data_IF_799125262436
#
_entry.id   IF_799125262436
#
_cell.length_a   1.000
_cell.length_b   1.000
_cell.length_c   1.000
_cell.angle_alpha   90.00
_cell.angle_beta   90.00
_cell.angle_gamma   90.00
#
_symmetry.space_group_name_H-M   'P 1'
#
loop_
_entity.id
_entity.type
_entity.pdbx_description
1 polymer ?
#
# COMPACT_ATOMS: atom_id res chain seq x y z
N UNK A 1 13.99 -4.01 -2.18
CA UNK A 1 13.04 -4.08 -0.64
C UNK A 1 13.73 -2.90 -0.27
N UNK A 2 12.67 -1.73 0.17
CA UNK A 2 12.88 -0.71 0.93
C UNK A 2 13.35 -0.67 2.06
N UNK A 3 14.54 -0.37 2.53
CA UNK A 3 14.97 -0.29 4.07
C UNK A 3 13.53 0.22 4.42
N UNK A 4 13.70 0.42 6.16
CA UNK A 4 12.68 1.07 7.34
C UNK A 4 11.87 1.77 6.69
N UNK A 5 10.53 2.13 6.56
CA UNK A 5 9.70 2.99 5.81
C UNK A 5 9.89 3.99 6.86
N UNK A 6 9.59 3.96 7.98
CA UNK A 6 9.80 4.69 9.10
C UNK A 6 10.89 5.92 9.45
N UNK A 7 11.89 5.86 9.09
CA UNK A 7 13.00 6.66 8.61
C UNK A 7 12.79 7.37 7.79
N UNK A 8 12.43 7.12 6.35
CA UNK A 8 12.32 7.93 5.48
C UNK A 8 11.46 9.03 5.73
N UNK A 9 9.81 8.37 6.38
CA UNK A 9 8.97 9.64 7.23
C UNK A 9 9.71 10.37 8.23
N UNK A 10 10.71 9.71 8.78
CA UNK A 10 11.34 10.85 9.81
C UNK A 10 11.99 11.93 9.19
N UNK A 11 12.48 11.45 8.23
CA UNK A 11 13.38 12.40 7.32
C UNK A 11 12.25 13.48 6.57
N UNK A 12 11.34 13.14 5.96
CA UNK A 12 10.26 13.47 5.57
C UNK A 12 9.51 14.54 6.30
N UNK A 13 9.38 14.35 8.24
CA UNK A 13 8.53 14.83 8.52
C UNK A 13 9.35 16.33 8.99
N UNK A 14 10.88 16.28 9.36
CA UNK A 14 11.87 17.47 9.26
C UNK A 14 11.86 18.58 8.25
N UNK A 15 11.25 18.16 6.76
CA UNK A 15 11.37 19.39 5.76
C UNK A 15 9.62 19.66 5.28
N UNK A 16 8.81 18.71 6.33
CA UNK A 16 7.32 19.44 5.99
C UNK A 16 6.70 19.72 7.35
N UNK A 17 5.93 20.51 7.35
CA UNK A 17 4.93 20.93 8.57
C UNK A 17 3.52 19.89 8.06
N UNK A 18 3.04 20.26 7.19
CA UNK A 18 1.48 20.16 7.39
C UNK A 18 0.81 18.94 6.87
N UNK A 19 1.47 18.71 5.79
CA UNK A 19 0.92 17.06 4.64
C UNK A 19 1.34 15.87 6.01
N UNK A 20 0.23 14.95 6.24
CA UNK A 20 0.47 13.91 6.42
C UNK A 20 1.41 12.81 5.91
N UNK A 21 1.52 11.72 6.68
CA UNK A 21 2.68 11.37 6.11
C UNK A 21 2.62 9.85 6.42
N UNK A 22 2.59 8.92 5.11
CA UNK A 22 2.13 7.53 5.04
C UNK A 22 2.93 6.31 4.76
N UNK A 23 2.75 5.02 5.00
CA UNK A 23 3.81 3.99 4.40
C UNK A 23 2.58 3.01 3.39
N UNK A 24 3.52 2.92 2.33
CA UNK A 24 2.42 2.89 1.43
C UNK A 24 3.40 1.13 0.93
N UNK A 25 3.22 0.09 1.78
CA UNK A 25 3.27 -0.40 2.87
C UNK A 25 4.58 -0.75 3.93
N UNK A 26 3.88 -1.09 4.93
CA UNK A 26 4.38 -1.59 5.97
C UNK A 26 4.32 -3.45 5.47
N UNK A 27 4.99 -4.43 5.16
CA UNK A 27 4.90 -5.56 5.00
C UNK A 27 4.86 -6.17 6.02
N UNK A 28 3.65 -6.31 6.77
CA UNK A 28 3.25 -7.54 8.08
C UNK A 28 3.99 -8.76 8.28
N UNK A 29 3.98 -9.56 7.18
CA UNK A 29 4.67 -11.08 7.69
C UNK A 29 6.10 -10.54 8.37
N UNK A 30 7.04 -9.22 7.87
CA UNK A 30 8.55 -9.70 8.45
C UNK A 30 8.08 -8.55 9.89
N UNK A 31 7.58 -8.17 10.09
CA UNK A 31 7.20 -7.30 11.63
C UNK A 31 6.73 -7.98 12.59
N UNK A 32 7.15 -7.98 13.98
CA UNK A 32 6.77 -8.26 15.45
C UNK A 32 5.79 -7.25 15.62
N UNK A 33 4.56 -7.30 16.56
CA UNK A 33 3.80 -6.55 16.56
C UNK A 33 4.33 -5.48 17.74
N UNK A 34 4.90 -6.04 18.19
CA UNK A 34 5.65 -4.86 19.44
C UNK A 34 6.48 -3.84 18.97
N UNK A 35 7.34 -4.52 18.22
CA UNK A 35 8.38 -3.52 17.41
C UNK A 35 8.06 -2.12 16.53
N UNK A 36 6.60 -3.11 15.39
CA UNK A 36 6.14 -2.15 14.74
C UNK A 36 4.94 -1.30 15.67
N UNK A 37 4.67 -1.73 16.75
CA UNK A 37 3.94 -0.44 17.28
C UNK A 37 4.66 0.80 18.05
N UNK A 38 6.13 0.04 18.02
CA UNK A 38 7.01 1.19 19.26
C UNK A 38 7.55 2.05 17.83
N UNK A 39 8.11 1.54 16.85
CA UNK A 39 7.82 2.46 15.83
C UNK A 39 7.20 3.19 15.02
N UNK A 40 6.22 2.60 15.02
CA UNK A 40 4.74 3.45 14.77
C UNK A 40 4.97 5.14 15.56
N UNK A 41 4.62 3.94 16.52
CA UNK A 41 4.29 5.09 17.86
C UNK A 41 5.84 6.47 17.87
N UNK A 42 6.80 6.03 17.13
CA UNK A 42 8.28 6.93 17.58
C UNK A 42 7.98 7.78 16.53
N UNK A 43 7.44 7.68 15.20
CA UNK A 43 7.59 8.11 14.35
C UNK A 43 6.13 8.58 14.31
N UNK A 44 5.16 8.46 14.87
CA UNK A 44 3.38 9.49 15.23
C UNK A 44 4.17 10.16 15.73
N UNK A 45 5.15 10.57 16.66
CA UNK A 45 6.13 11.74 17.65
C UNK A 45 6.58 12.65 17.20
N UNK A 46 7.60 11.77 15.93
CA UNK A 46 8.61 12.81 15.38
C UNK A 46 7.65 13.59 13.95
N UNK A 47 6.72 12.89 13.54
CA UNK A 47 5.86 13.37 12.79
C UNK A 47 4.81 14.44 13.11
N UNK A 48 4.57 14.57 14.73
CA UNK A 48 3.47 15.25 15.09
C UNK A 48 2.32 15.09 15.11
N UNK A 49 1.74 14.11 15.01
CA UNK A 49 0.51 13.35 15.08
C UNK A 49 0.17 13.30 13.52
N UNK A 50 1.41 13.46 12.56
CA UNK A 50 0.79 13.26 10.94
C UNK A 50 0.95 12.10 10.24
N UNK A 51 1.39 10.84 10.98
CA UNK A 51 1.83 9.59 10.58
C UNK A 51 0.21 8.76 10.53
N UNK A 52 0.29 8.05 9.36
CA UNK A 52 -1.14 7.12 8.96
C UNK A 52 -0.19 5.74 8.45
N UNK A 53 -0.31 4.82 9.06
CA UNK A 53 0.10 3.30 9.03
C UNK A 53 -0.22 2.47 8.29
N UNK A 54 0.12 2.55 6.63
CA UNK A 54 0.07 1.40 5.79
C UNK A 54 -0.07 0.11 5.72
N UNK A 55 -0.65 -0.74 5.85
CA UNK A 55 -0.03 -2.14 5.75
C UNK A 55 -0.66 -2.98 4.70
N UNK A 56 0.27 -4.02 4.59
CA UNK A 56 -0.01 -5.09 3.32
C UNK A 56 0.52 -6.50 4.06
N UNK A 57 -0.05 -7.50 3.01
CA UNK A 57 0.31 -8.75 3.51
C UNK A 57 1.66 -8.95 2.69
N UNK A 58 1.87 -7.95 1.51
CA UNK A 58 3.18 -8.35 0.85
C UNK A 58 2.45 -9.13 -0.55
N UNK A 59 2.86 -8.59 -1.61
CA UNK A 59 2.75 -8.98 -3.40
C UNK A 59 3.84 -10.01 -4.04
N UNK A 60 5.08 -9.96 -3.10
CA UNK A 60 6.23 -10.67 -4.17
C UNK A 60 6.81 -11.92 -3.15
N UNK A 61 6.80 -12.83 -4.22
CA UNK A 61 7.23 -14.31 -3.61
C UNK A 61 8.30 -14.33 -3.35
N UNK A 62 9.33 -13.25 -4.08
CA UNK A 62 10.57 -13.25 -3.51
C UNK A 62 10.91 -12.70 -2.74
N UNK A 63 10.55 -11.61 -1.94
CA UNK A 63 10.70 -11.10 -0.72
C UNK A 63 10.17 -12.17 0.15
N UNK A 64 9.07 -13.00 0.32
CA UNK A 64 8.92 -13.82 1.46
C UNK A 64 9.61 -15.15 1.47
N UNK A 65 10.51 -15.61 -0.04
CA UNK A 65 11.55 -16.50 0.00
C UNK A 65 13.46 -16.05 0.76
N UNK A 66 13.53 -14.58 0.86
CA UNK A 66 14.62 -13.80 1.41
C UNK A 66 14.50 -13.43 2.72
N UNK A 67 12.76 -13.35 3.22
CA UNK A 67 12.89 -12.82 4.26
C UNK A 67 12.01 -13.72 5.86
N UNK A 68 11.58 -14.91 4.99
CA UNK A 68 10.22 -15.74 5.68
C UNK A 68 10.46 -16.87 4.73
N UNK A 69 11.52 -17.69 4.56
CA UNK A 69 11.26 -18.96 3.90
C UNK A 69 10.22 -19.87 4.19
N UNK A 70 9.78 -20.41 2.84
CA UNK A 70 8.28 -21.04 3.31
C UNK A 70 7.47 -20.28 3.34
N UNK A 71 7.19 -18.97 3.30
CA UNK A 71 5.80 -18.29 3.61
C UNK A 71 4.95 -17.97 2.27
N UNK A 72 4.17 -18.46 1.66
CA UNK A 72 2.73 -18.02 0.59
C UNK A 72 2.18 -16.73 1.01
N UNK A 73 1.79 -16.14 0.07
CA UNK A 73 0.66 -15.25 -0.26
C UNK A 73 -0.52 -15.47 1.14
N UNK A 74 -0.84 -16.68 1.31
CA UNK A 74 -2.14 -16.88 1.77
C UNK A 74 -1.51 -17.01 3.36
N UNK A 75 -0.28 -17.53 3.85
CA UNK A 75 -0.19 -17.57 5.18
C UNK A 75 0.20 -15.98 5.41
N UNK A 76 1.07 -14.99 4.54
CA UNK A 76 1.13 -13.61 4.57
C UNK A 76 0.03 -12.94 5.24
N UNK A 77 -1.12 -13.85 4.49
CA UNK A 77 -2.35 -12.60 4.88
C UNK A 77 -2.72 -13.28 6.05
N UNK A 78 -2.76 -14.29 6.46
CA UNK A 78 -3.44 -14.89 8.15
C UNK A 78 -2.34 -14.06 9.21
N UNK A 79 -1.03 -13.66 8.68
CA UNK A 79 -0.26 -12.80 9.57
C UNK A 79 -0.12 -11.04 9.77
N UNK A 80 -1.26 -10.66 8.56
CA UNK A 80 -1.83 -9.66 8.65
C UNK A 80 -2.80 -9.46 9.60
N UNK A 81 -3.92 -10.60 9.15
CA UNK A 81 -4.95 -10.48 10.08
C UNK A 81 -4.99 -10.63 11.64
N UNK A 82 -3.94 -10.93 11.76
CA UNK A 82 -3.37 -10.91 13.31
C UNK A 82 -2.42 -10.45 13.98
N UNK A 83 -1.49 -9.78 13.12
CA UNK A 83 -0.77 -8.18 13.47
C UNK A 83 -1.59 -6.99 13.28
N UNK A 84 -2.78 -7.04 13.15
CA UNK A 84 -3.67 -5.28 12.94
C UNK A 84 -4.18 -5.32 14.60
N UNK A 85 -4.59 -6.38 15.07
CA UNK A 85 -5.71 -6.29 16.17
C UNK A 85 -4.44 -6.67 16.98
N UNK A 86 -3.03 -7.40 17.08
CA UNK A 86 -2.26 -7.22 18.23
C UNK A 86 -1.65 -5.62 18.02
N UNK A 87 -1.10 -4.90 16.83
CA UNK A 87 -0.86 -3.71 17.27
C UNK A 87 -1.72 -2.84 17.95
N UNK A 88 -2.86 -2.81 17.49
CA UNK A 88 -4.15 -1.98 18.26
C UNK A 88 -4.22 -2.42 19.76
N UNK A 89 -4.02 -3.54 20.47
CA UNK A 89 -3.89 -4.13 22.10
C UNK A 89 -2.46 -3.48 22.27
N UNK A 90 -1.47 -3.29 21.72
CA UNK A 90 -0.51 -2.95 22.36
C UNK A 90 0.10 -1.08 22.38
N UNK A 91 -1.12 -0.42 21.67
CA UNK A 91 -0.97 1.05 21.83
C UNK A 91 -2.20 1.20 22.84
N UNK A 92 -2.97 0.34 23.12
CA UNK A 92 -4.40 0.42 24.03
C UNK A 92 -3.87 0.77 25.26
N UNK A 93 -2.68 -0.84 25.87
CA UNK A 93 -2.74 -0.44 27.02
C UNK A 93 -1.63 -1.90 27.00
N UNK A 94 -1.37 -2.53 28.69
CA UNK A 94 -1.22 -3.98 29.06
C UNK A 94 -1.96 -4.98 27.77
N UNK A 95 -1.28 -5.86 27.06
CA UNK A 95 -1.68 -6.52 26.60
C UNK A 95 -1.24 -7.69 26.09
N UNK A 96 -1.60 -9.00 26.62
CA UNK A 96 -1.16 -9.99 25.88
C UNK A 96 -1.64 -10.71 25.42
N UNK A 97 -0.89 -11.30 23.83
CA UNK A 97 -1.25 -12.27 23.03
C UNK A 97 -0.72 -13.35 22.90
N UNK A 98 -1.27 -14.66 22.73
CA UNK A 98 -1.55 -15.92 22.08
C UNK A 98 -2.19 -16.48 21.19
N UNK A 99 -1.26 -15.46 19.99
CA UNK A 99 -2.17 -15.98 18.99
C UNK A 99 -1.29 -17.17 18.17
N UNK A 100 -1.52 -17.32 16.66
CA UNK A 100 -1.38 -18.39 16.17
C UNK A 100 0.29 -18.21 15.44
N UNK A 101 0.61 -16.90 15.34
CA UNK A 101 1.94 -16.35 14.71
C UNK A 101 3.02 -15.56 15.77
N UNK A 102 2.29 -14.87 16.52
CA UNK A 102 2.59 -14.25 17.63
C UNK A 102 2.36 -14.83 18.96
N UNK A 103 3.21 -14.59 19.71
CA UNK A 103 2.86 -15.03 21.32
C UNK A 103 3.87 -14.18 22.09
N UNK A 104 3.29 -13.15 23.02
CA UNK A 104 3.91 -12.33 24.06
C UNK A 104 3.42 -12.01 25.28
N UNK A 105 4.18 -11.84 26.82
CA UNK A 105 3.17 -11.74 27.60
C UNK A 105 3.04 -10.12 27.75
N UNK A 106 1.94 -10.03 28.31
CA UNK A 106 1.49 -8.79 28.76
C UNK A 106 2.55 -7.10 28.70
N UNK A 107 2.32 -6.56 27.55
CA UNK A 107 3.15 -5.64 26.97
C UNK A 107 2.47 -4.24 26.61
N UNK A 108 3.28 -3.31 27.10
CA UNK A 108 2.67 -1.93 26.20
C UNK A 108 3.45 -1.24 25.41
N UNK A 109 3.38 -0.62 24.22
CA UNK A 109 4.04 0.20 23.65
C UNK A 109 4.12 0.89 24.29
N UNK A 110 6.18 1.11 24.50
CA UNK A 110 6.79 2.42 24.88
C UNK A 110 7.42 3.26 24.02
N UNK A 111 7.45 4.48 23.40
CA UNK A 111 6.21 5.24 23.74
C UNK A 111 4.86 4.53 23.20
N UNK A 112 3.93 5.58 23.39
CA UNK A 112 2.71 5.48 22.79
C UNK A 112 2.37 6.82 21.80
N UNK A 113 1.36 6.03 20.65
CA UNK A 113 1.58 7.16 19.93
C UNK A 113 0.76 8.64 20.14
N UNK A 114 1.33 9.30 19.62
CA UNK A 114 0.48 10.85 19.99
C UNK A 114 -0.95 10.78 19.52
N UNK A 115 -1.48 10.26 18.35
CA UNK A 115 -3.17 10.01 17.97
C UNK A 115 -3.48 9.16 18.83
N UNK A 116 -4.74 9.63 19.24
CA UNK A 116 -5.54 8.36 19.28
C UNK A 116 -6.93 8.45 19.37
N UNK A 117 -7.11 7.17 19.00
CA UNK A 117 -6.57 6.44 20.26
C UNK A 117 -5.41 5.40 19.26
N UNK A 118 -5.09 5.68 18.17
CA UNK A 118 -4.13 5.27 17.27
C UNK A 118 -3.56 6.49 16.24
N UNK A 119 -2.56 6.13 15.80
CA UNK A 119 -2.70 6.49 14.07
C UNK A 119 -3.37 5.49 13.42
N UNK A 120 -4.05 6.11 12.44
CA UNK A 120 -4.86 5.92 11.31
C UNK A 120 -4.24 4.27 10.92
N UNK A 121 -4.92 3.42 10.38
CA UNK A 121 -4.41 2.33 10.08
C UNK A 121 -5.38 2.37 8.44
N UNK A 122 -4.27 2.06 7.04
CA UNK A 122 -4.70 1.96 6.39
C UNK A 122 -4.16 0.08 5.25
N UNK A 123 -5.25 -0.40 5.14
CA UNK A 123 -5.41 -1.84 4.99
C UNK A 123 -5.06 -2.01 3.04
N UNK A 124 -3.96 -2.59 2.81
CA UNK A 124 -3.81 -2.39 0.94
C UNK A 124 -5.09 -3.14 0.38
N UNK A 125 -6.14 -3.33 0.05
CA UNK A 125 -7.05 -4.25 0.00
C UNK A 125 -7.53 -4.12 -1.75
N UNK A 126 -7.43 -5.43 -1.78
CA UNK A 126 -7.66 -5.55 -3.12
C UNK A 126 -9.16 -6.69 -3.74
N UNK A 127 -9.14 -8.09 -3.40
CA UNK A 127 -10.07 -9.13 -2.95
C UNK A 127 -11.46 -8.25 -2.21
N UNK A 128 -12.46 -8.99 -2.09
CA UNK A 128 -13.89 -8.66 -1.54
C UNK A 128 -13.28 -9.28 0.04
N UNK A 129 -12.44 -9.74 0.55
CA UNK A 129 -12.37 -10.84 2.24
C UNK A 129 -11.47 -9.41 2.59
N UNK A 130 -10.62 -9.02 1.76
CA UNK A 130 -9.72 -8.17 2.48
C UNK A 130 -10.09 -6.86 2.77
N UNK A 131 -11.30 -6.53 1.87
CA UNK A 131 -11.94 -5.30 2.33
C UNK A 131 -13.12 -5.50 3.13
N UNK A 132 -13.61 -6.60 3.54
CA UNK A 132 -14.55 -6.92 4.60
C UNK A 132 -13.88 -6.27 5.75
N UNK A 133 -12.54 -7.09 5.87
CA UNK A 133 -11.54 -7.55 6.95
C UNK A 133 -10.64 -5.64 7.14
N UNK A 134 -10.77 -5.30 6.58
CA UNK A 134 -9.91 -3.64 6.68
C UNK A 134 -11.44 -2.77 7.40
N UNK A 135 -12.59 -3.21 7.62
CA UNK A 135 -13.64 -2.50 7.06
C UNK A 135 -14.33 -3.56 8.70
N UNK A 136 -14.48 -4.68 8.78
CA UNK A 136 -14.64 -5.05 10.28
C UNK A 136 -13.53 -4.53 11.66
N UNK A 137 -12.28 -4.00 10.54
CA UNK A 137 -11.43 -3.87 11.70
C UNK A 137 -11.25 -2.14 12.10
N UNK A 138 -12.30 -1.14 11.37
CA UNK A 138 -12.64 0.02 11.65
C UNK A 138 -10.73 0.62 11.08
N UNK A 139 -10.25 -0.08 9.56
CA UNK A 139 -9.08 0.43 8.78
C UNK A 139 -9.79 1.07 7.84
N UNK A 140 -8.90 2.07 7.05
CA UNK A 140 -8.98 2.65 6.33
C UNK A 140 -8.58 1.59 5.06
N UNK A 141 -9.04 1.51 3.70
CA UNK A 141 -8.64 0.99 2.38
C UNK A 141 -7.35 1.84 1.74
N UNK A 142 -6.69 1.14 0.84
CA UNK A 142 -5.96 1.31 -0.07
C UNK A 142 -5.95 0.80 -1.11
N UNK A 143 -6.20 1.19 -2.63
CA UNK A 143 -6.17 0.63 -3.50
C UNK A 143 -5.49 1.16 -4.73
N UNK A 144 -5.35 0.13 -5.83
CA UNK A 144 -4.83 0.76 -7.03
C UNK A 144 -5.60 0.32 -8.06
N UNK A 145 -5.87 0.61 -9.02
CA UNK A 145 -6.68 -0.34 -10.32
C UNK A 145 -5.10 -0.71 -11.38
N UNK A 146 -4.23 -0.05 -10.69
CA UNK A 146 -2.98 -0.07 -11.93
C UNK A 146 -3.10 0.41 -12.60
N UNK A 147 -3.26 -0.48 -13.96
CA UNK A 147 -3.84 0.64 -15.65
C UNK A 147 -4.97 -0.03 -15.75
N UNK A 148 -5.68 -0.98 -15.19
CA UNK A 148 -6.79 -1.59 -15.56
C UNK A 148 -8.16 -0.31 -15.90
N UNK A 149 -7.88 1.05 -15.16
CA UNK A 149 -8.77 2.12 -15.68
C UNK A 149 -10.47 2.18 -14.71
N UNK A 150 -11.57 3.03 -15.07
CA UNK A 150 -12.55 2.90 -14.59
C UNK A 150 -13.37 1.86 -14.10
N UNK A 151 -13.34 0.55 -15.13
CA UNK A 151 -14.10 -0.67 -14.51
C UNK A 151 -13.63 -0.85 -13.42
N UNK A 152 -12.28 -1.18 -13.38
CA UNK A 152 -11.46 -1.65 -12.00
C UNK A 152 -12.08 -0.54 -10.81
N UNK A 153 -11.76 0.62 -10.92
CA UNK A 153 -12.35 1.93 -9.83
C UNK A 153 -13.60 1.17 -9.03
N UNK A 154 -14.57 1.18 -10.59
CA UNK A 154 -15.97 0.82 -10.23
C UNK A 154 -16.20 -0.48 -9.48
N UNK A 155 -15.29 -1.56 -9.80
CA UNK A 155 -15.11 -2.53 -9.14
C UNK A 155 -14.72 -2.51 -7.40
N UNK A 156 -13.40 -1.92 -7.11
CA UNK A 156 -13.10 -1.55 -6.06
C UNK A 156 -14.16 -0.81 -5.06
N UNK A 157 -14.64 0.28 -5.62
CA UNK A 157 -15.38 0.93 -4.77
C UNK A 157 -16.63 0.07 -4.28
N UNK A 158 -17.21 -0.46 -5.46
CA UNK A 158 -18.06 -2.04 -5.34
C UNK A 158 -17.99 -2.96 -4.18
N UNK A 159 -16.55 -3.42 -4.59
CA UNK A 159 -16.11 -4.23 -2.88
C UNK A 159 -16.00 -3.38 -1.37
N UNK A 160 -15.82 -1.91 -1.35
CA UNK A 160 -15.44 -1.48 -0.42
C UNK A 160 -17.15 -1.09 0.07
N UNK A 161 -18.00 -0.69 -0.94
CA UNK A 161 -19.13 -0.41 -0.47
C UNK A 161 -19.87 -1.60 0.48
N UNK A 162 -19.84 -2.70 -0.43
CA UNK A 162 -20.41 -3.99 0.15
C UNK A 162 -19.80 -4.59 1.32
N UNK A 163 -18.56 -3.98 1.33
CA UNK A 163 -17.82 -4.43 2.89
C UNK A 163 -18.31 -3.39 3.88
N UNK A 164 -18.55 -2.16 3.75
CA UNK A 164 -19.13 -1.53 4.46
C UNK A 164 -20.79 -1.83 5.21
N UNK A 165 -21.49 -1.83 4.10
CA UNK A 165 -22.60 -2.66 4.37
C UNK A 165 -22.73 -3.56 5.39
N UNK A 166 -21.91 -4.79 5.14
CA UNK A 166 -21.43 -6.01 6.00
C UNK A 166 -21.45 -5.48 7.40
N UNK A 167 -21.04 -4.03 7.95
CA UNK A 167 -20.27 -3.78 9.44
C UNK A 167 -21.10 -2.30 9.65
N UNK A 168 -22.74 -2.21 9.96
CA UNK A 168 -23.61 -0.87 9.53
C UNK A 168 -22.87 -0.03 10.83
N UNK A 169 -22.13 -1.00 12.15
CA UNK A 169 -21.97 -0.52 13.34
C UNK A 169 -20.96 -0.05 13.50
N UNK A 170 -19.72 -0.08 12.60
CA UNK A 170 -18.58 0.85 12.10
C UNK A 170 -18.84 1.99 11.09
N UNK A 171 -18.32 3.04 11.79
CA UNK A 171 -18.15 4.81 10.93
C UNK A 171 -17.47 4.13 9.95
N UNK A 172 -18.29 4.55 8.26
CA UNK A 172 -17.40 4.28 7.24
C UNK A 172 -15.83 4.76 7.05
N UNK A 173 -15.01 3.59 7.35
CA UNK A 173 -13.43 4.48 6.91
C UNK A 173 -13.34 4.38 5.64
N UNK A 174 -12.23 5.46 5.27
CA UNK A 174 -11.87 6.01 3.95
C UNK A 174 -11.49 5.08 3.22
N UNK A 175 -11.32 5.32 1.36
CA UNK A 175 -11.25 4.67 0.71
C UNK A 175 -10.05 5.75 0.00
N UNK A 176 -8.42 5.08 -0.52
CA UNK A 176 -7.79 5.90 -0.73
C UNK A 176 -7.20 4.86 -2.39
N UNK A 177 -7.43 5.85 -3.57
CA UNK A 177 -6.99 5.26 -4.69
C UNK A 177 -5.77 5.80 -5.08
N UNK A 178 -5.17 4.93 -5.23
CA UNK A 178 -3.38 5.66 -5.83
C UNK A 178 -3.76 5.43 -7.76
N UNK A 179 -3.62 6.43 -8.27
CA UNK A 179 -3.73 6.46 -9.56
C UNK A 179 -2.67 7.22 -10.42
N UNK A 180 -1.63 6.66 -11.54
CA UNK A 180 -1.07 7.59 -12.09
C UNK A 180 -1.65 8.70 -12.71
N UNK A 181 -0.98 10.23 -12.70
CA UNK A 181 -1.86 11.47 -13.26
C UNK A 181 -1.31 12.10 -13.65
N UNK A 182 -0.87 12.19 -14.86
CA UNK A 182 0.28 13.51 -15.80
C UNK A 182 -0.56 14.77 -16.29
N UNK A 183 -0.55 15.66 -15.82
CA UNK A 183 -0.98 17.10 -16.72
C UNK A 183 -0.30 17.72 -17.48
N UNK A 184 0.41 17.21 -18.79
CA UNK A 184 0.68 18.02 -19.81
C UNK A 184 0.62 19.49 -20.60
N UNK A 185 1.60 19.69 -20.92
CA UNK A 185 1.20 21.33 -21.55
C UNK A 185 1.18 20.99 -23.12
N UNK A 186 1.44 20.24 -23.78
CA UNK A 186 0.92 20.07 -25.04
C UNK A 186 0.99 18.35 -25.25
N UNK A 187 0.48 17.87 -26.46
CA UNK A 187 0.22 16.85 -26.73
C UNK A 187 1.39 16.05 -27.36
N UNK A 188 2.58 16.85 -27.33
CA UNK A 188 4.27 16.15 -27.24
C UNK A 188 4.37 15.45 -25.87
N UNK A 189 4.43 16.25 -25.17
CA UNK A 189 4.25 16.12 -24.06
C UNK A 189 3.39 14.83 -22.90
N UNK A 190 2.35 15.00 -23.28
CA UNK A 190 1.24 13.91 -22.93
C UNK A 190 1.83 12.56 -23.49
N UNK A 191 2.07 12.66 -24.81
CA UNK A 191 2.52 11.57 -25.64
C UNK A 191 4.04 10.98 -25.22
N UNK A 192 4.66 11.83 -24.81
CA UNK A 192 6.03 11.14 -23.43
C UNK A 192 5.50 10.61 -22.24
N UNK A 193 4.76 11.22 -21.81
CA UNK A 193 4.72 11.24 -20.64
C UNK A 193 3.60 9.41 -20.51
N UNK A 194 2.65 9.03 -21.77
CA UNK A 194 2.17 7.95 -21.64
C UNK A 194 3.16 6.81 -21.96
N UNK A 195 4.15 6.99 -23.02
CA UNK A 195 5.16 6.23 -23.16
C UNK A 195 6.40 5.74 -21.95
N UNK A 196 6.63 6.98 -21.12
CA UNK A 196 7.34 6.48 -19.76
C UNK A 196 6.22 5.64 -18.85
N UNK A 197 5.27 5.71 -18.70
CA UNK A 197 3.94 4.86 -17.81
C UNK A 197 4.19 3.73 -18.68
N UNK A 198 4.18 3.52 -19.28
CA UNK A 198 3.64 2.12 -20.14
C UNK A 198 5.31 1.08 -19.93
N UNK A 199 6.23 2.26 -19.98
CA UNK A 199 7.75 1.64 -19.92
C UNK A 199 7.97 1.42 -17.84
N UNK A 200 7.25 2.40 -17.66
CA UNK A 200 7.30 2.26 -16.07
C UNK A 200 6.63 0.53 -15.61
N UNK A 201 5.13 0.42 -16.38
CA UNK A 201 4.34 -1.36 -16.33
C UNK A 201 5.21 -1.99 -16.80
N UNK A 202 5.48 -2.00 -17.45
CA UNK A 202 6.15 -3.24 -18.34
C UNK A 202 7.52 -3.87 -17.50
N UNK A 203 8.02 -3.13 -17.23
CA UNK A 203 9.02 -2.91 -15.96
C UNK A 203 8.54 -3.59 -14.61
N UNK A 204 7.91 -3.04 -13.71
CA UNK A 204 6.88 -3.41 -12.84
C UNK A 204 6.32 -4.58 -12.88
N UNK A 205 5.87 -5.01 -14.23
CA UNK A 205 5.14 -6.69 -14.52
C UNK A 205 6.58 -7.78 -14.32
N UNK A 206 7.38 -7.08 -15.36
CA UNK A 206 8.58 -8.21 -14.95
C UNK A 206 9.54 -8.18 -14.04
N UNK A 207 9.18 -7.59 -13.42
CA UNK A 207 9.62 -7.33 -11.82
C UNK A 207 9.02 -8.11 -10.80
N UNK A 208 7.87 -7.81 -10.99
CA UNK A 208 6.21 -8.60 -10.03
C UNK A 208 6.51 -9.86 -10.13
N UNK A 209 6.77 -10.61 -11.48
CA UNK A 209 6.62 -12.05 -11.92
C UNK A 209 8.06 -12.59 -11.58
N UNK A 210 9.44 -11.54 -11.52
CA UNK A 210 10.10 -12.19 -11.90
C UNK A 210 10.87 -12.99 -12.66
N UNK A 211 10.24 -12.47 -14.10
CA UNK A 211 10.94 -12.80 -15.19
C UNK A 211 11.97 -12.25 -15.94
N UNK A 212 12.68 -11.54 -15.17
CA UNK A 212 14.13 -10.85 -15.41
C UNK A 212 15.30 -10.56 -14.20
N UNK A 213 16.24 -11.51 -14.57
CA UNK A 213 17.49 -11.28 -13.52
C UNK A 213 17.28 -9.76 -12.84
N UNK A 214 17.82 -10.15 -11.86
CA UNK A 214 17.94 -8.31 -11.04
C UNK A 214 19.62 -9.05 -10.60
N UNK A 215 20.80 -7.46 -11.25
CA UNK A 215 21.68 -7.86 -10.88
C UNK A 215 22.19 -6.35 -10.01
N UNK A 216 22.64 -6.65 -8.77
CA UNK A 216 22.99 -5.19 -7.65
C UNK A 216 21.83 -4.46 -7.37
N UNK A 217 20.94 -5.07 -7.38
CA UNK A 217 19.62 -4.19 -7.37
C UNK A 217 18.60 -3.63 -8.47
N UNK A 218 19.24 -3.77 -9.44
CA UNK A 218 19.07 -3.35 -10.76
C UNK A 218 18.34 -4.94 -11.95
N UNK A 219 17.32 -3.99 -12.17
CA UNK A 219 16.27 -5.70 -12.84
C UNK A 219 17.27 -5.50 -14.46
N UNK A 220 17.44 -6.52 -15.05
CA UNK A 220 17.60 -6.29 -16.67
C UNK A 220 17.06 -5.83 -17.56
N UNK A 221 17.43 -4.92 -18.37
CA UNK A 221 17.12 -4.33 -19.25
C UNK A 221 15.91 -4.67 -20.32
N UNK A 222 14.50 -4.49 -20.27
CA UNK A 222 13.64 -5.20 -21.49
C UNK A 222 13.92 -4.69 -22.79
N UNK A 223 14.13 -5.60 -23.93
CA UNK A 223 14.16 -4.88 -25.87
C UNK A 223 12.87 -4.39 -25.90
N UNK A 224 12.91 -3.99 -26.59
CA UNK A 224 11.93 -3.18 -27.44
C UNK A 224 10.87 -3.89 -27.67
N UNK A 225 11.05 -5.57 -28.22
CA UNK A 225 9.93 -6.41 -28.56
C UNK A 225 9.44 -6.87 -27.53
N UNK A 226 10.19 -6.80 -26.33
CA UNK A 226 9.78 -7.22 -24.63
C UNK A 226 8.57 -6.30 -24.45
N UNK A 227 9.34 -4.69 -24.43
CA UNK A 227 8.26 -3.66 -24.11
C UNK A 227 7.37 -3.63 -25.26
N UNK A 228 7.04 -3.94 -26.41
CA UNK A 228 5.74 -4.13 -27.57
C UNK A 228 4.70 -5.37 -26.90
N UNK A 229 5.43 -6.51 -26.49
CA UNK A 229 4.67 -8.15 -26.03
C UNK A 229 3.14 -7.67 -25.38
N UNK A 230 3.13 -6.55 -24.82
CA UNK A 230 1.96 -6.90 -23.93
C UNK A 230 0.77 -5.82 -24.61
N UNK A 231 0.07 -6.21 -25.51
CA UNK A 231 -0.86 -5.47 -25.43
C UNK A 231 -1.93 -4.14 -24.92
N UNK A 232 -1.93 -4.46 -23.43
CA UNK A 232 -2.43 -3.71 -22.37
C UNK A 232 -1.40 -2.22 -21.79
N UNK A 233 -0.29 -2.82 -21.88
CA UNK A 233 0.60 -1.63 -21.45
C UNK A 233 1.28 -0.73 -22.97
N UNK A 234 0.24 -0.48 -24.09
CA UNK A 234 0.85 0.52 -24.61
C UNK A 234 1.05 1.91 -23.86
N UNK A 235 1.13 2.85 -24.62
CA UNK A 235 1.06 4.49 -24.24
C UNK A 235 -0.68 4.62 -24.44
N UNK A 236 -0.98 4.60 -25.57
CA UNK A 236 -2.32 4.80 -26.45
C UNK A 236 -3.10 3.95 -25.18
N UNK A 237 -3.24 2.84 -24.34
CA UNK A 237 -3.84 2.46 -22.90
C UNK A 237 -3.66 2.64 -22.19
N UNK A 238 -2.53 3.53 -21.65
CA UNK A 238 -2.19 4.00 -20.79
C UNK A 238 -3.02 5.73 -20.48
N UNK A 239 -3.07 6.09 -21.91
CA UNK A 239 -3.92 7.47 -22.18
C UNK A 239 -5.37 7.38 -21.73
N UNK A 240 -6.44 6.06 -22.41
CA UNK A 240 -7.49 5.30 -22.10
C UNK A 240 -7.37 5.52 -20.72
N UNK A 241 -6.45 4.73 -20.12
CA UNK A 241 -7.10 4.50 -18.69
C UNK A 241 -6.64 4.82 -17.36
N UNK A 242 -5.89 6.06 -17.92
CA UNK A 242 -5.41 7.10 -16.53
C UNK A 242 -5.31 8.49 -16.76
N UNK A 243 -5.35 9.09 -15.69
CA UNK A 243 -6.05 10.70 -15.89
C UNK A 243 -4.52 11.32 -16.23
N UNK A 244 -3.97 11.24 -17.75
CA UNK A 244 -3.35 11.52 -18.42
C UNK A 244 -3.53 12.69 -19.50
N UNK A 245 -3.08 13.59 -19.98
CA UNK A 245 -3.83 14.15 -20.91
C UNK A 245 -3.54 16.43 -20.91
N UNK A 246 -4.13 16.71 -21.15
CA UNK A 246 -4.25 18.52 -20.21
C UNK A 246 -5.50 18.35 -19.77
N UNK A 247 -4.88 19.83 -18.89
CA UNK A 247 -5.87 19.85 -17.00
C UNK A 247 -7.30 19.93 -16.96
N UNK A 248 -7.83 19.74 -18.57
CA UNK A 248 -9.22 19.92 -18.56
C UNK A 248 -9.57 18.33 -18.68
N UNK A 249 -8.79 17.34 -19.32
CA UNK A 249 -9.19 16.15 -19.57
C UNK A 249 -8.70 15.55 -18.04
N UNK A 250 -7.71 15.70 -17.69
CA UNK A 250 -7.33 15.03 -16.17
C UNK A 250 -7.96 15.76 -15.05
N UNK A 251 -9.11 16.81 -15.27
CA UNK A 251 -10.21 17.40 -13.86
C UNK A 251 -11.30 16.42 -14.39
N UNK A 252 -11.54 16.26 -15.43
CA UNK A 252 -12.90 15.06 -15.70
C UNK A 252 -12.81 13.99 -15.45
N UNK A 253 -11.70 13.54 -14.78
CA UNK A 253 -11.40 11.87 -14.61
C UNK A 253 -11.01 12.00 -13.27
N UNK A 254 -11.39 13.28 -12.42
CA UNK A 254 -11.01 13.08 -10.76
C UNK A 254 -12.08 13.36 -10.35
#
# INVERSE_FOLDING_TARGET
IAPNPFINLADLASRTKNVRLGTGTVIAPFWHPIKLAGEAAMTDIITGGRLDVGIARGAYGFEYERLSPGLDAWGAGQRMRELIPALKGVWAGDYAHDGEFWKFPSTTSAPKPLQQPHPPIWVAARDPNSHEFAVSQGCNVQVTPLFNGEPEIDSLMGRFDAACAKFPEIDRPKIMLLLHTYVGSDEADIAQAAEEISVYYNYFFAWFKNEKPIHQGLIERLTDEELAANPNLTPEKMRINMPVGNADDVIARL
#
